data_IF_997014728515
#
_entry.id   IF_997014728515
#
_cell.length_a   1.000
_cell.length_b   1.000
_cell.length_c   1.000
_cell.angle_alpha   90.00
_cell.angle_beta   90.00
_cell.angle_gamma   90.00
#
_symmetry.space_group_name_H-M   'P 1'
#
loop_
_entity.id
_entity.type
_entity.pdbx_description
1 polymer ?
#
# COMPACT_ATOMS: atom_id res chain seq x y z
N UNK A 1 -6.79 12.96 -26.80
CA UNK A 1 -5.21 12.42 -26.17
C UNK A 1 -4.36 11.89 -27.90
N UNK A 2 -3.35 12.67 -27.70
CA UNK A 2 -2.76 12.54 -28.89
C UNK A 2 -1.76 11.09 -29.01
N UNK A 3 -1.61 10.53 -30.20
CA UNK A 3 -0.88 9.21 -30.17
C UNK A 3 0.11 8.94 -29.27
N UNK A 4 1.02 9.72 -29.31
CA UNK A 4 2.07 10.01 -28.21
C UNK A 4 1.47 9.22 -26.76
N UNK A 5 0.88 10.18 -26.62
CA UNK A 5 0.03 9.90 -24.99
C UNK A 5 -1.13 8.33 -24.87
N UNK A 6 -1.23 8.12 -26.10
CA UNK A 6 -1.42 6.54 -25.84
C UNK A 6 -1.34 5.88 -26.00
N UNK A 7 -0.05 5.76 -26.76
CA UNK A 7 1.26 4.77 -26.44
C UNK A 7 1.50 4.86 -24.89
N UNK A 8 1.99 5.56 -24.61
CA UNK A 8 2.42 5.90 -22.63
C UNK A 8 1.48 5.13 -22.00
N UNK A 9 -0.22 5.55 -22.39
CA UNK A 9 -1.32 5.09 -21.47
C UNK A 9 -0.89 3.41 -21.43
N UNK A 10 -0.51 2.67 -23.03
CA UNK A 10 -1.01 1.56 -22.94
C UNK A 10 0.36 1.04 -22.24
N UNK A 11 1.53 1.62 -22.45
CA UNK A 11 2.86 0.60 -21.67
C UNK A 11 2.67 0.62 -20.28
N UNK A 12 1.89 1.61 -19.84
CA UNK A 12 1.78 1.81 -17.97
C UNK A 12 0.97 0.87 -17.72
N UNK A 13 -0.29 0.73 -18.96
CA UNK A 13 -1.17 -0.35 -18.07
C UNK A 13 -0.27 -1.59 -18.62
N UNK A 14 0.36 -2.00 -19.59
CA UNK A 14 1.31 -3.41 -19.77
C UNK A 14 2.21 -3.82 -18.25
N UNK A 15 2.96 -2.75 -17.47
CA UNK A 15 3.78 -2.66 -16.57
C UNK A 15 2.67 -2.68 -15.29
N UNK A 16 1.70 -2.12 -14.92
CA UNK A 16 0.11 -2.54 -14.26
C UNK A 16 -0.10 -3.76 -14.31
N UNK A 17 0.10 -4.45 -15.56
CA UNK A 17 -1.11 -5.65 -15.43
C UNK A 17 -0.05 -7.05 -15.22
N UNK A 18 1.05 -6.52 -16.47
CA UNK A 18 2.20 -8.16 -16.24
C UNK A 18 2.64 -7.96 -15.17
N UNK A 19 2.83 -9.70 -15.03
CA UNK A 19 3.89 -10.41 -13.42
C UNK A 19 5.78 -9.17 -13.71
N UNK A 20 5.74 -8.79 -12.64
CA UNK A 20 7.48 -8.70 -12.53
C UNK A 20 8.11 -10.40 -12.25
N UNK A 21 9.83 -10.86 -12.61
CA UNK A 21 10.20 -11.79 -12.87
C UNK A 21 10.80 -11.55 -11.69
N UNK A 22 11.64 -12.80 -11.07
CA UNK A 22 12.75 -12.81 -10.22
C UNK A 22 14.01 -12.60 -11.58
N UNK A 23 15.04 -11.53 -10.74
CA UNK A 23 16.38 -11.51 -11.79
C UNK A 23 16.84 -12.55 -11.46
N UNK A 24 18.36 -12.62 -12.14
CA UNK A 24 18.44 -12.20 -13.64
C UNK A 24 16.93 -13.05 -14.76
N UNK A 25 16.46 -12.16 -15.62
CA UNK A 25 15.85 -13.04 -16.82
C UNK A 25 15.79 -12.77 -17.86
N UNK A 26 15.48 -12.97 -18.86
CA UNK A 26 15.91 -13.09 -20.39
C UNK A 26 14.75 -11.67 -20.26
N UNK A 27 13.73 -11.27 -20.01
CA UNK A 27 13.14 -10.11 -20.39
C UNK A 27 13.06 -9.03 -18.78
N UNK A 28 14.50 -8.12 -19.40
CA UNK A 28 15.19 -7.42 -18.97
C UNK A 28 13.90 -5.92 -17.71
N UNK A 29 13.53 -6.04 -18.79
CA UNK A 29 12.13 -4.72 -18.50
C UNK A 29 11.37 -4.95 -17.30
N UNK A 30 11.28 -6.03 -17.02
CA UNK A 30 10.46 -6.48 -15.75
C UNK A 30 10.80 -7.60 -15.06
N UNK A 31 12.51 -7.39 -15.18
CA UNK A 31 12.59 -8.46 -13.81
C UNK A 31 13.27 -7.61 -12.54
N UNK A 32 13.60 -8.28 -11.63
CA UNK A 32 13.56 -7.61 -10.33
C UNK A 32 12.84 -7.90 -9.31
N UNK A 33 11.87 -8.70 -9.39
CA UNK A 33 10.67 -9.10 -8.31
C UNK A 33 11.53 -9.47 -6.70
N UNK A 34 10.88 -8.78 -5.55
CA UNK A 34 12.04 -8.74 -5.02
C UNK A 34 12.13 -9.89 -3.82
N UNK A 35 13.07 -10.39 -2.84
CA UNK A 35 12.92 -11.33 -2.56
C UNK A 35 11.88 -12.13 -0.98
N UNK A 36 11.12 -10.78 -0.71
CA UNK A 36 9.97 -10.85 0.01
C UNK A 36 9.30 -9.91 -0.44
N UNK A 37 8.01 -10.01 -0.96
CA UNK A 37 6.89 -9.61 -1.62
C UNK A 37 5.15 -9.96 -1.41
N UNK A 38 4.02 -8.65 -1.22
CA UNK A 38 2.93 -9.66 -1.27
C UNK A 38 2.55 -9.76 -2.72
N UNK A 39 2.82 -9.66 -3.90
CA UNK A 39 2.53 -9.53 -5.15
C UNK A 39 3.34 -9.57 -6.25
N UNK A 40 3.57 -10.15 -7.29
CA UNK A 40 4.44 -9.76 -8.56
C UNK A 40 3.47 -8.93 -9.51
N UNK A 41 2.43 -7.87 -9.32
CA UNK A 41 1.76 -6.87 -10.01
C UNK A 41 0.50 -6.45 -9.61
N UNK A 42 0.96 -5.51 -10.31
CA UNK A 42 -0.34 -4.62 -9.24
C UNK A 42 -2.01 -4.40 -9.74
N UNK A 43 -2.26 -5.46 -10.69
CA UNK A 43 -3.59 -5.90 -11.21
C UNK A 43 -4.26 -7.09 -10.13
N UNK A 44 -3.15 -7.89 -10.02
CA UNK A 44 -3.60 -8.72 -8.72
C UNK A 44 -3.86 -8.60 -7.65
N UNK A 45 -3.95 -7.34 -7.21
CA UNK A 45 -4.49 -6.46 -6.00
C UNK A 45 -5.25 -5.80 -6.75
N UNK A 46 -5.44 -5.12 -7.75
CA UNK A 46 -6.28 -4.13 -8.28
C UNK A 46 -7.10 -4.87 -9.48
N UNK A 47 -8.25 -5.68 -8.95
CA UNK A 47 -8.43 -6.92 -9.58
C UNK A 47 -9.60 -5.78 -11.08
N UNK A 48 -8.95 -6.08 -12.17
CA UNK A 48 -9.59 -5.48 -13.36
C UNK A 48 -9.38 -3.70 -13.03
N UNK A 49 -8.37 -3.31 -12.08
CA UNK A 49 -8.16 -1.62 -11.93
C UNK A 49 -9.77 -1.40 -10.65
N UNK A 50 -10.41 -2.72 -10.50
CA UNK A 50 -11.16 -2.25 -9.55
C UNK A 50 -10.53 -2.78 -8.53
N UNK A 51 -11.53 -2.31 -6.84
CA UNK A 51 -11.35 -2.77 -5.58
C UNK A 51 -10.85 -4.28 -5.47
N UNK A 52 -9.72 -4.48 -4.40
CA UNK A 52 -9.61 -5.88 -4.32
C UNK A 52 -10.44 -6.52 -3.44
N UNK A 53 -10.34 -7.73 -2.55
CA UNK A 53 -11.21 -7.92 -1.25
C UNK A 53 -10.24 -8.59 -0.58
N UNK A 54 -10.84 -8.44 0.51
CA UNK A 54 -10.24 -9.67 1.99
C UNK A 54 -10.49 -10.92 1.55
N UNK A 55 -9.66 -11.82 2.11
CA UNK A 55 -10.06 -13.38 2.13
C UNK A 55 -11.39 -13.48 2.57
N UNK A 56 -12.21 -14.93 2.24
CA UNK A 56 -13.05 -15.37 2.93
C UNK A 56 -13.11 -16.15 4.73
N UNK A 57 -14.23 -16.00 5.49
CA UNK A 57 -14.26 -16.62 6.86
C UNK A 57 -13.10 -17.60 6.85
N UNK A 58 -11.94 -17.46 7.34
CA UNK A 58 -10.87 -19.21 7.88
C UNK A 58 -9.83 -18.90 6.55
N UNK A 59 -10.12 -18.51 5.36
CA UNK A 59 -9.08 -18.48 4.37
C UNK A 59 -8.16 -17.77 4.73
N UNK A 60 -6.73 -18.19 4.26
CA UNK A 60 -5.57 -17.29 4.20
C UNK A 60 -5.67 -15.97 3.16
N UNK A 61 -4.89 -14.99 3.18
CA UNK A 61 -5.17 -14.16 2.52
C UNK A 61 -4.16 -14.48 1.27
N UNK A 62 -4.51 -14.42 -0.12
CA UNK A 62 -3.90 -14.83 -1.37
C UNK A 62 -3.52 -13.67 -2.27
N UNK A 63 -3.14 -12.62 -2.04
CA UNK A 63 -3.34 -11.27 -3.09
C UNK A 63 -4.57 -10.44 -2.64
N UNK A 64 -4.52 -9.35 -2.60
CA UNK A 64 -5.75 -8.18 -3.23
C UNK A 64 -5.48 -7.30 -1.34
N UNK A 65 -5.25 -8.41 -0.50
CA UNK A 65 -5.03 -7.60 0.88
C UNK A 65 -3.59 -7.06 1.32
N UNK A 66 -3.10 -6.70 1.82
CA UNK A 66 -1.73 -6.55 2.73
C UNK A 66 -2.20 -5.96 3.90
N UNK A 67 -1.46 -6.14 4.77
CA UNK A 67 -0.98 -5.91 6.71
C UNK A 67 -0.22 -5.18 7.01
N UNK A 68 0.18 -4.06 7.33
CA UNK A 68 0.72 -2.71 7.50
C UNK A 68 1.34 -3.39 9.03
N UNK A 69 2.32 -3.27 9.42
CA UNK A 69 2.31 -3.38 10.70
C UNK A 69 3.81 -2.32 11.65
N UNK A 70 3.23 -2.22 12.13
CA UNK A 70 4.41 -1.39 13.42
C UNK A 70 4.12 -1.42 14.99
N UNK A 71 5.39 -1.11 15.62
CA UNK A 71 5.06 -1.15 17.10
C UNK A 71 4.77 0.51 17.32
N UNK A 72 4.51 0.31 18.54
CA UNK A 72 3.98 1.28 19.57
C UNK A 72 5.29 2.33 19.82
N UNK A 73 5.16 3.89 19.15
CA UNK A 73 6.57 4.51 19.16
C UNK A 73 6.71 4.94 20.83
N UNK A 74 8.11 5.32 21.02
CA UNK A 74 8.81 5.50 22.38
C UNK A 74 8.81 6.69 22.07
N UNK A 75 9.12 7.40 23.52
CA UNK A 75 9.74 9.27 23.52
C UNK A 75 10.90 9.34 22.30
N UNK A 76 11.79 8.89 22.39
CA UNK A 76 12.87 8.80 21.26
C UNK A 76 12.46 9.04 19.57
N UNK A 77 11.33 7.70 19.49
CA UNK A 77 10.85 7.54 18.13
C UNK A 77 10.10 9.25 17.66
N UNK A 78 9.36 9.52 18.68
CA UNK A 78 8.87 10.62 18.23
C UNK A 78 9.32 11.65 17.00
N UNK A 79 10.40 12.04 17.14
CA UNK A 79 11.30 12.75 15.78
C UNK A 79 11.28 11.77 14.16
N UNK A 80 10.79 10.39 14.20
CA UNK A 80 10.56 9.61 13.11
C UNK A 80 9.54 9.68 12.30
N UNK A 81 8.68 10.12 13.54
CA UNK A 81 7.00 9.99 12.51
C UNK A 81 6.79 10.87 11.76
N UNK A 82 7.10 12.39 12.31
CA UNK A 82 6.66 13.19 10.64
C UNK A 82 7.87 12.76 9.23
N UNK A 83 8.11 11.71 9.24
CA UNK A 83 8.88 11.43 7.91
C UNK A 83 8.57 9.99 7.62
N UNK A 84 8.20 9.30 8.59
CA UNK A 84 7.49 7.67 8.47
C UNK A 84 6.48 7.40 8.24
N UNK A 85 5.80 8.22 9.47
CA UNK A 85 4.37 7.84 10.17
C UNK A 85 3.62 7.01 10.61
N UNK A 86 4.68 5.86 10.89
CA UNK A 86 4.80 4.55 11.45
C UNK A 86 6.21 4.39 12.13
N UNK A 87 6.22 3.37 13.30
CA UNK A 87 7.36 2.93 13.87
C UNK A 87 7.92 1.36 13.03
N UNK A 88 8.18 1.10 12.23
CA UNK A 88 8.42 -0.09 11.87
C UNK A 88 8.57 -1.43 12.99
N UNK A 89 8.56 -2.26 13.02
CA UNK A 89 8.53 -3.44 13.57
C UNK A 89 10.39 -3.73 12.85
N UNK A 90 11.32 -4.20 14.23
CA UNK A 90 12.81 -4.18 14.04
C UNK A 90 13.01 -5.35 12.89
N UNK A 91 12.39 -6.55 12.63
CA UNK A 91 12.52 -7.74 11.89
C UNK A 91 11.75 -7.83 10.63
N UNK A 92 10.41 -6.96 10.48
CA UNK A 92 9.51 -7.54 9.80
C UNK A 92 9.06 -6.24 9.29
N UNK A 93 9.85 -4.75 9.45
CA UNK A 93 9.63 -3.97 9.15
C UNK A 93 8.26 -3.35 8.73
N UNK A 94 7.92 -2.33 8.47
CA UNK A 94 6.42 -1.78 8.50
C UNK A 94 4.89 -2.41 7.27
N UNK A 95 4.92 -3.21 6.99
CA UNK A 95 4.25 -4.26 5.89
C UNK A 95 5.01 -5.83 6.16
N UNK A 96 3.91 -6.47 6.67
CA UNK A 96 4.20 -7.99 6.36
C UNK A 96 4.20 -8.47 4.93
N UNK A 97 5.09 -8.87 4.71
CA UNK A 97 5.48 -9.80 3.39
C UNK A 97 4.79 -11.55 3.06
N UNK A 98 3.93 -11.63 2.39
CA UNK A 98 3.54 -12.83 3.03
C UNK A 98 3.86 -13.86 1.72
N UNK A 99 4.93 -13.64 1.17
CA UNK A 99 5.70 -14.56 -0.23
C UNK A 99 6.81 -14.45 0.09
N UNK A 100 7.84 -15.42 -0.89
CA UNK A 100 9.13 -14.82 -0.80
C UNK A 100 9.66 -15.87 -2.71
N UNK A 101 10.61 -15.20 -2.73
CA UNK A 101 11.03 -15.84 -4.19
C UNK A 101 11.58 -17.34 -3.61
N UNK A 102 11.45 -18.51 -4.68
CA UNK A 102 11.89 -20.10 -4.45
C UNK A 102 13.07 -19.98 -3.28
N UNK A 103 13.01 -20.62 -2.62
CA UNK A 103 14.09 -21.29 -1.61
C UNK A 103 14.42 -19.90 -0.63
N UNK A 104 13.56 -19.10 -0.54
CA UNK A 104 13.59 -17.64 0.39
C UNK A 104 12.48 -18.40 1.85
N UNK A 105 12.38 -17.21 2.79
CA UNK A 105 11.47 -17.73 4.11
C UNK A 105 10.59 -16.46 3.63
N UNK A 106 9.62 -17.00 4.11
CA UNK A 106 8.24 -15.56 3.79
C UNK A 106 7.92 -15.25 5.20
N UNK A 107 8.18 -13.97 5.62
CA UNK A 107 7.89 -13.42 6.78
C UNK A 107 6.33 -14.32 7.74
N UNK A 108 5.27 -14.45 7.32
CA UNK A 108 4.43 -15.09 7.69
C UNK A 108 2.83 -15.43 6.82
N UNK A 109 2.47 -15.74 6.96
CA UNK A 109 1.14 -16.20 6.33
C UNK A 109 -0.33 -15.56 7.02
N UNK A 110 -1.06 -14.61 6.49
CA UNK A 110 -2.28 -13.67 7.06
C UNK A 110 -3.32 -14.64 7.16
N UNK A 111 -3.74 -14.85 7.73
CA UNK A 111 -5.45 -15.83 8.16
C UNK A 111 -5.93 -14.45 8.70
N UNK A 112 -7.57 -14.44 8.23
CA UNK A 112 -8.89 -13.58 8.46
C UNK A 112 -9.57 -14.29 8.88
N UNK A 113 -10.39 -14.61 10.20
CA UNK A 113 -11.69 -15.05 10.74
C UNK A 113 -12.36 -13.72 10.65
N UNK A 114 -13.65 -13.95 10.65
CA UNK A 114 -14.84 -12.91 11.21
C UNK A 114 -15.75 -12.95 12.00
N UNK A 115 -15.48 -12.40 12.78
CA UNK A 115 -16.82 -12.24 14.02
C UNK A 115 -18.02 -11.30 14.11
N UNK A 116 -19.19 -11.83 14.15
CA UNK A 116 -20.27 -11.37 13.91
C UNK A 116 -20.77 -10.73 15.00
N UNK A 117 -21.67 -9.44 14.99
CA UNK A 117 -22.13 -9.19 16.27
C UNK A 117 -23.32 -8.00 15.86
N UNK A 118 -24.14 -7.89 16.26
CA UNK A 118 -25.67 -7.63 15.72
C UNK A 118 -25.62 -6.01 16.46
N UNK A 119 -25.66 -4.71 15.78
CA UNK A 119 -25.96 -3.52 16.28
C UNK A 119 -27.39 -3.20 15.86
N UNK A 120 -28.08 -2.55 17.36
CA UNK A 120 -29.24 -2.14 16.90
C UNK A 120 -28.98 -0.49 16.96
N UNK A 121 -29.45 0.20 15.85
CA UNK A 121 -29.93 1.85 15.59
C UNK A 121 -31.10 2.15 16.53
N UNK A 122 -31.02 3.66 16.56
CA UNK A 122 -31.76 4.41 17.74
C UNK A 122 -33.39 3.92 17.19
N UNK A 123 -34.05 4.30 16.00
CA UNK A 123 -34.77 3.78 15.17
C UNK A 123 -35.09 2.27 15.46
N UNK A 124 -34.66 1.46 16.04
CA UNK A 124 -34.97 0.01 16.10
C UNK A 124 -34.33 -0.92 15.22
N UNK A 125 -33.33 -0.39 14.06
CA UNK A 125 -33.41 -1.31 12.74
C UNK A 125 -31.97 -1.79 13.55
N UNK A 126 -31.86 -3.45 13.32
CA UNK A 126 -30.87 -4.35 13.18
C UNK A 126 -30.18 -4.60 12.53
N UNK A 127 -28.80 -4.28 12.60
CA UNK A 127 -28.09 -4.73 11.62
C UNK A 127 -27.44 -5.82 12.05
N UNK A 128 -26.52 -6.44 11.03
CA UNK A 128 -25.16 -7.68 11.70
C UNK A 128 -24.29 -6.70 11.12
N UNK A 129 -22.98 -6.70 12.04
CA UNK A 129 -21.45 -6.29 11.71
C UNK A 129 -20.63 -7.49 11.98
N UNK A 130 -20.21 -7.08 10.65
CA UNK A 130 -18.73 -8.09 10.43
C UNK A 130 -17.65 -8.00 10.84
N UNK A 131 -16.79 -8.27 12.05
CA UNK A 131 -15.60 -7.26 12.32
C UNK A 131 -14.34 -8.81 11.82
N UNK A 132 -13.39 -8.19 11.24
CA UNK A 132 -12.07 -8.55 11.22
C UNK A 132 -11.29 -8.97 11.90
N UNK A 133 -10.95 -10.36 12.20
CA UNK A 133 -9.58 -10.71 13.68
C UNK A 133 -8.81 -11.41 12.54
N UNK A 134 -7.79 -10.54 12.53
CA UNK A 134 -6.18 -11.24 12.10
C UNK A 134 -5.31 -11.65 12.70
N UNK A 135 -5.20 -12.94 11.79
CA UNK A 135 -3.93 -13.54 12.78
C UNK A 135 -2.64 -13.52 11.46
N UNK A 136 -1.13 -14.32 12.36
CA UNK A 136 -0.45 -14.37 11.53
C UNK A 136 0.33 -15.28 11.67
N UNK A 137 0.26 -16.73 10.79
CA UNK A 137 1.12 -18.00 10.87
C UNK A 137 2.24 -17.97 10.59
N UNK A 138 2.63 -19.62 10.75
CA UNK A 138 4.44 -19.81 10.38
C UNK A 138 5.31 -18.96 10.21
N UNK A 139 5.16 -17.71 11.50
CA UNK A 139 6.18 -16.94 11.41
C UNK A 139 7.89 -17.12 10.95
N UNK A 140 8.35 -16.49 9.85
CA UNK A 140 9.36 -16.86 9.00
C UNK A 140 10.74 -16.39 9.99
N UNK A 141 10.74 -15.12 10.69
CA UNK A 141 11.91 -14.60 11.66
C UNK A 141 11.33 -14.18 12.91
N UNK A 142 11.08 -15.37 13.70
CA UNK A 142 10.81 -14.86 15.26
C UNK A 142 9.34 -14.56 15.70
N UNK A 143 8.89 -14.20 16.87
CA UNK A 143 7.70 -13.88 17.35
C UNK A 143 7.55 -12.30 16.36
N UNK A 144 6.68 -11.98 16.43
CA UNK A 144 5.85 -10.40 17.16
C UNK A 144 5.98 -9.10 17.66
N UNK A 145 5.94 -10.06 18.83
CA UNK A 145 5.79 -8.88 19.85
C UNK A 145 6.23 -9.66 21.07
N UNK A 146 7.46 -8.80 21.92
CA UNK A 146 8.16 -8.91 22.75
C UNK A 146 8.42 -8.02 23.65
N UNK A 147 9.15 -8.56 25.17
CA UNK A 147 9.24 -7.37 26.03
C UNK A 147 10.31 -6.07 25.35
N UNK A 148 10.82 -6.43 24.85
CA UNK A 148 11.71 -5.06 24.23
C UNK A 148 10.74 -3.84 22.74
N UNK A 149 9.75 -4.38 22.75
CA UNK A 149 9.25 -3.12 21.06
C UNK A 149 7.49 -3.73 21.69
N UNK A 150 7.33 -4.82 22.66
CA UNK A 150 5.55 -4.56 23.21
C UNK A 150 4.56 -5.35 22.35
N UNK A 151 3.44 -4.79 21.88
CA UNK A 151 2.06 -5.83 21.12
C UNK A 151 2.75 -4.51 19.78
N UNK A 152 2.63 -5.62 19.27
CA UNK A 152 2.47 -5.38 17.12
C UNK A 152 0.88 -4.67 17.26
N UNK A 153 0.66 -3.63 16.34
CA UNK A 153 -0.03 -2.75 15.89
C UNK A 153 -0.30 -3.46 14.53
N UNK A 154 -1.56 -3.90 13.92
CA UNK A 154 -1.82 -4.24 12.47
C UNK A 154 -3.24 -3.44 11.80
N UNK A 155 -2.71 -3.03 10.46
CA UNK A 155 -3.55 -2.38 9.50
C UNK A 155 -3.85 -3.28 8.38
N UNK A 156 -5.10 -3.77 8.47
CA UNK A 156 -5.51 -4.93 6.78
C UNK A 156 -5.91 -3.39 5.83
N UNK A 157 -5.59 -3.39 4.27
CA UNK A 157 -5.48 -2.76 3.59
C UNK A 157 -6.26 -3.55 2.62
N UNK A 158 -7.27 -3.16 1.68
CA UNK A 158 -7.79 -4.28 0.79
C UNK A 158 -7.30 -3.44 -0.55
N UNK A 159 -6.59 -3.63 -1.31
CA UNK A 159 -6.69 -2.78 -2.57
C UNK A 159 -7.91 -1.55 -2.76
N UNK A 160 -7.17 -0.30 -3.29
CA UNK A 160 -8.66 0.52 -3.45
C UNK A 160 -8.47 0.06 -5.34
N UNK A 161 -10.20 0.96 -5.44
CA UNK A 161 -9.69 0.99 -7.17
C UNK A 161 -9.21 2.21 -7.74
N UNK A 162 -8.54 2.15 -8.63
CA UNK A 162 -7.39 3.05 -9.52
C UNK A 162 -8.57 3.59 -10.01
N UNK A 163 -9.81 3.93 -10.62
CA UNK A 163 -10.50 4.53 -11.14
C UNK A 163 -10.52 6.22 -11.22
N UNK A 164 -10.59 7.10 -11.45
CA UNK A 164 -10.48 8.33 -11.52
C UNK A 164 -9.56 8.96 -10.59
N UNK A 165 -8.27 8.22 -9.92
CA UNK A 165 -7.37 9.12 -9.39
C UNK A 165 -6.65 10.47 -9.59
N UNK A 166 -6.71 10.51 -10.78
CA UNK A 166 -6.26 12.35 -11.54
C UNK A 166 -7.23 13.23 -11.02
N UNK A 167 -8.41 12.76 -11.39
CA UNK A 167 -9.26 13.86 -10.57
C UNK A 167 -9.31 13.93 -9.29
N UNK A 168 -8.91 13.02 -8.44
CA UNK A 168 -8.74 13.05 -7.14
C UNK A 168 -7.67 14.44 -6.73
N UNK A 169 -6.50 14.03 -7.61
CA UNK A 169 -5.14 14.41 -7.86
C UNK A 169 -5.16 16.14 -8.00
N UNK A 170 -5.84 16.59 -8.77
CA UNK A 170 -6.34 17.40 -9.42
C UNK A 170 -6.97 18.32 -8.03
N UNK A 171 -7.38 17.88 -6.80
CA UNK A 171 -8.37 18.75 -6.17
C UNK A 171 -6.92 19.83 -5.60
N UNK A 172 -7.31 20.76 -5.44
CA UNK A 172 -6.04 21.84 -4.78
C UNK A 172 -6.00 21.61 -3.45
N UNK A 173 -4.57 21.66 -2.86
CA UNK A 173 -4.51 21.87 -1.25
C UNK A 173 -5.13 22.93 -0.47
N UNK A 174 -5.50 24.01 -1.22
CA UNK A 174 -6.92 24.66 -0.48
C UNK A 174 -8.26 24.74 -0.27
N UNK A 175 -8.98 23.38 -1.65
CA UNK A 175 -9.84 23.14 -1.67
C UNK A 175 -9.84 21.99 -0.52
N UNK A 176 -9.10 20.97 -0.19
CA UNK A 176 -8.92 20.30 1.00
C UNK A 176 -9.06 20.68 2.43
N UNK A 177 -8.12 21.30 2.16
CA UNK A 177 -8.39 22.44 3.53
C UNK A 177 -9.35 23.37 4.02
N UNK A 178 -9.92 23.64 3.20
CA UNK A 178 -11.44 24.69 3.08
C UNK A 178 -12.68 23.37 4.41
N UNK A 179 -12.25 21.89 3.97
CA UNK A 179 -13.08 20.85 4.50
C UNK A 179 -12.73 20.87 6.05
N UNK A 180 -11.39 21.19 6.41
CA UNK A 180 -10.89 20.82 7.71
C UNK A 180 -11.81 21.54 8.80
N UNK A 181 -11.96 20.67 9.63
CA UNK A 181 -12.97 21.35 10.90
C UNK A 181 -12.34 20.75 12.26
N UNK A 182 -11.18 21.16 12.78
CA UNK A 182 -10.48 20.48 13.84
C UNK A 182 -11.42 20.58 14.88
N UNK A 183 -12.21 21.64 15.26
CA UNK A 183 -12.68 22.15 16.18
C UNK A 183 -14.22 21.95 16.35
N UNK A 184 -14.92 21.46 15.33
CA UNK A 184 -16.14 21.10 15.14
C UNK A 184 -17.02 22.14 15.23
N UNK A 185 -16.92 23.52 14.32
CA UNK A 185 -16.93 24.58 14.16
C UNK A 185 -18.86 24.76 14.15
N UNK A 186 -19.05 23.53 12.63
CA UNK A 186 -20.48 23.27 12.88
C UNK A 186 -21.68 22.59 13.77
N UNK A 187 -21.11 21.52 14.77
CA UNK A 187 -21.35 20.96 16.02
C UNK A 187 -22.31 19.83 15.37
N UNK A 188 -21.95 19.23 14.15
CA UNK A 188 -22.46 17.89 13.39
C UNK A 188 -21.59 16.95 14.27
N UNK A 189 -20.34 17.24 15.49
CA UNK A 189 -19.89 15.99 16.28
C UNK A 189 -18.88 15.27 15.61
N UNK A 190 -18.57 15.76 14.47
CA UNK A 190 -16.72 15.54 13.69
C UNK A 190 -16.28 16.19 13.66
N UNK A 191 -14.93 16.18 13.90
CA UNK A 191 -13.55 17.36 14.08
C UNK A 191 -12.66 16.09 13.12
N UNK A 192 -12.93 16.88 12.13
CA UNK A 192 -12.34 16.55 10.54
C UNK A 192 -10.91 17.43 10.32
N UNK A 193 -9.74 16.76 10.35
CA UNK A 193 -8.33 16.90 10.06
C UNK A 193 -7.54 16.28 9.04
N UNK A 194 -7.36 16.99 7.99
CA UNK A 194 -6.35 16.71 7.14
C UNK A 194 -5.09 15.85 7.34
N UNK A 195 -4.56 14.77 6.74
CA UNK A 195 -3.79 13.81 6.92
C UNK A 195 -2.41 14.72 6.88
N UNK A 196 -0.95 14.71 6.75
CA UNK A 196 0.33 15.44 6.42
C UNK A 196 1.24 14.17 6.52
N UNK A 197 1.94 14.26 5.54
CA UNK A 197 2.67 13.02 5.37
C UNK A 197 4.15 13.67 4.30
N UNK A 198 4.96 13.06 5.02
CA UNK A 198 6.32 12.98 4.01
C UNK A 198 6.11 13.05 2.54
N UNK A 199 6.85 14.22 1.33
CA UNK A 199 6.99 14.07 0.31
C UNK A 199 8.32 13.86 0.27
N UNK A 200 9.13 12.63 -0.38
CA UNK A 200 10.09 12.48 -0.49
C UNK A 200 10.89 12.58 -1.55
N UNK A 201 9.84 13.20 -2.59
CA UNK A 201 10.81 14.03 -4.05
C UNK A 201 11.01 15.00 -3.16
N UNK A 202 9.98 16.50 -2.71
CA UNK A 202 10.52 17.60 -2.40
C UNK A 202 10.83 17.50 -0.85
N UNK A 203 11.25 16.14 -0.66
CA UNK A 203 11.65 16.74 1.28
C UNK A 203 11.34 17.20 1.85
N UNK A 204 9.62 17.61 1.79
CA UNK A 204 9.48 18.37 3.02
C UNK A 204 7.91 17.79 3.18
N UNK A 205 7.10 18.09 4.32
CA UNK A 205 5.56 18.23 4.58
C UNK A 205 4.69 18.33 3.88
N UNK A 206 3.67 17.76 3.33
CA UNK A 206 2.62 17.63 2.22
C UNK A 206 1.55 17.02 2.76
N UNK A 207 0.04 17.60 2.03
CA UNK A 207 -1.25 16.93 2.64
C UNK A 207 -0.89 15.38 1.93
N UNK A 208 -1.56 15.13 2.86
CA UNK A 208 -1.89 13.16 2.30
C UNK A 208 -2.88 13.51 1.62
N UNK A 209 -3.53 12.33 0.40
CA UNK A 209 -3.89 12.17 -0.55
C UNK A 209 -4.65 10.55 -1.06
N UNK A 210 -3.49 9.77 -1.22
CA UNK A 210 -3.72 8.57 -1.47
C UNK A 210 -3.18 7.40 -0.60
N UNK A 211 -3.97 6.20 -1.29
CA UNK A 211 -4.19 5.17 0.09
C UNK A 211 -5.62 5.44 1.40
N UNK A 212 -5.65 4.35 2.10
CA UNK A 212 -6.86 4.23 2.75
C UNK A 212 -6.85 5.33 4.22
N UNK A 213 -5.52 5.30 4.44
CA UNK A 213 -5.11 6.78 5.17
C UNK A 213 -4.39 7.92 4.82
N UNK A 214 -4.50 8.16 3.51
CA UNK A 214 -4.00 9.20 3.03
C UNK A 214 -2.34 9.35 3.15
N UNK A 215 -2.32 8.76 3.50
CA UNK A 215 -0.73 8.06 3.63
C UNK A 215 0.11 8.55 2.54
N UNK A 216 0.15 8.88 1.49
CA UNK A 216 1.07 9.31 0.10
C UNK A 216 0.47 10.92 -0.65
N UNK A 217 1.11 11.99 -0.64
CA UNK A 217 0.99 13.15 -1.32
C UNK A 217 0.97 13.18 -2.47
N UNK A 218 1.33 11.89 -3.69
CA UNK A 218 1.21 12.17 -4.88
C UNK A 218 0.97 10.45 -5.46
N UNK A 219 0.40 10.87 -6.76
CA UNK A 219 0.21 8.99 -7.34
C UNK A 219 1.66 8.34 -7.46
N UNK A 220 2.25 9.30 -7.90
CA UNK A 220 3.90 8.80 -8.34
C UNK A 220 4.43 8.01 -7.06
N UNK A 221 4.25 8.98 -5.99
CA UNK A 221 5.20 8.44 -4.64
C UNK A 221 4.21 6.80 -3.91
N UNK A 222 2.68 6.97 -4.34
CA UNK A 222 2.41 5.92 -3.96
C UNK A 222 2.60 4.95 -5.02
N UNK A 223 2.66 4.67 -6.44
CA UNK A 223 3.35 3.67 -7.19
C UNK A 223 4.22 3.54 -6.89
N UNK A 224 5.58 4.07 -6.58
CA UNK A 224 6.80 3.85 -5.88
C UNK A 224 6.75 3.43 -4.73
N UNK A 225 5.87 3.74 -4.18
CA UNK A 225 6.21 2.99 -2.75
C UNK A 225 5.20 1.64 -2.40
N UNK A 226 4.32 1.19 -3.67
CA UNK A 226 3.90 0.11 -4.00
C UNK A 226 4.90 -1.05 -4.67
N UNK A 227 5.83 -0.44 -5.66
CA UNK A 227 6.61 -1.44 -6.03
C UNK A 227 7.80 -1.44 -5.08
N UNK A 228 7.54 -0.84 -4.05
CA UNK A 228 9.01 -1.61 -2.96
C UNK A 228 8.09 -2.71 -2.08
N UNK A 229 7.37 -1.75 -1.30
CA UNK A 229 6.86 -2.43 -0.22
C UNK A 229 5.86 -3.70 -0.60
N UNK A 230 5.11 -3.59 -2.00
CA UNK A 230 4.09 -4.69 -2.48
C UNK A 230 4.99 -5.93 -3.13
N UNK A 231 6.13 -5.80 -4.38
CA UNK A 231 6.98 -5.73 -5.11
C UNK A 231 8.01 -6.08 -4.84
N UNK A 232 8.69 -5.66 -3.88
CA UNK A 232 10.14 -5.56 -3.32
C UNK A 232 11.11 -4.94 -4.49
N UNK A 233 10.30 -4.00 -5.37
CA UNK A 233 11.22 -3.51 -5.96
C UNK A 233 12.23 -1.96 -5.94
N UNK A 234 12.90 -1.56 -6.02
CA UNK A 234 13.02 -0.20 -6.03
C UNK A 234 13.39 0.41 -7.18
N UNK A 235 12.98 2.08 -6.61
CA UNK A 235 13.26 3.10 -7.59
C UNK A 235 13.71 4.24 -6.92
N UNK A 236 13.94 5.26 -7.51
CA UNK A 236 14.57 6.70 -7.71
C UNK A 236 14.45 7.08 -6.20
N UNK A 237 12.54 6.81 -6.03
CA UNK A 237 12.36 7.56 -4.63
C UNK A 237 12.26 6.69 -3.39
N UNK A 238 12.38 5.08 -3.78
CA UNK A 238 12.79 4.62 -2.83
C UNK A 238 13.91 3.28 -3.04
N UNK A 239 15.11 3.42 -2.67
CA UNK A 239 16.43 3.29 -3.21
C UNK A 239 16.61 1.65 -2.16
N UNK A 240 15.94 2.08 -1.00
CA UNK A 240 16.37 1.31 0.14
C UNK A 240 15.16 0.14 -0.06
N UNK A 241 15.59 -1.10 -0.31
CA UNK A 241 15.53 -2.61 -0.35
C UNK A 241 14.61 -3.20 1.19
N UNK A 242 13.25 -3.48 1.08
CA UNK A 242 12.68 -4.04 2.15
C UNK A 242 13.17 -4.76 3.11
N UNK A 243 14.35 -5.75 3.10
CA UNK A 243 14.72 -6.72 3.79
C UNK A 243 15.24 -6.07 5.01
N UNK A 244 15.07 -6.46 6.27
CA UNK A 244 15.31 -5.77 7.27
C UNK A 244 16.63 -6.27 7.27
N UNK A 245 17.67 -5.80 8.39
CA UNK A 245 19.05 -6.45 8.91
C UNK A 245 19.02 -8.00 9.37
N UNK A 246 17.62 -8.41 10.02
CA UNK A 246 17.67 -9.44 10.71
C UNK A 246 17.11 -10.70 9.55
N UNK A 247 17.00 -10.30 8.22
CA UNK A 247 16.49 -11.29 7.48
C UNK A 247 17.73 -11.68 6.25
N UNK A 248 18.57 -12.07 6.68
CA UNK A 248 19.54 -12.75 5.95
C UNK A 248 19.65 -13.26 4.70
N UNK A 249 18.43 -14.43 4.65
CA UNK A 249 18.37 -14.93 3.33
C UNK A 249 17.50 -14.06 2.35
N UNK A 250 16.70 -13.24 3.15
CA UNK A 250 16.02 -11.92 2.23
C UNK A 250 17.72 -11.35 1.06
N UNK A 251 18.53 -10.98 2.09
CA UNK A 251 19.33 -10.20 1.53
C UNK A 251 20.33 -11.24 0.78
N UNK A 252 20.31 -12.48 0.82
CA UNK A 252 21.26 -13.33 0.16
C UNK A 252 20.08 -13.59 -0.68
N UNK A 253 18.96 -13.18 -1.73
CA UNK A 253 18.36 -13.40 -2.72
C UNK A 253 18.50 -12.05 -3.80
N UNK A 254 18.94 -11.39 -2.91
CA UNK A 254 18.92 -9.96 -3.79
C UNK A 254 19.63 -10.26 -4.89
N UNK A 255 19.04 -9.41 -6.05
CA UNK A 255 19.92 -9.82 -7.55
C UNK A 255 18.73 -8.75 -8.07
N UNK A 256 19.80 -8.06 -9.52
CA UNK A 256 18.89 -6.96 -10.35
C UNK A 256 19.56 -5.95 -10.57
N UNK A 257 19.10 -5.28 -11.60
CA UNK A 257 19.72 -3.66 -11.59
C UNK A 257 19.11 -2.53 -10.53
N UNK A 258 19.76 -2.02 -9.48
CA UNK A 258 19.45 -1.24 -8.91
C UNK A 258 19.84 0.17 -9.32
N UNK A 259 18.68 1.20 -9.42
CA UNK A 259 16.98 0.43 -9.13
C UNK A 259 16.59 -0.37 -10.18
N UNK A 260 15.69 -1.12 -9.66
CA UNK A 260 14.92 -2.11 -10.76
C UNK A 260 13.71 -0.91 -11.83
N UNK A 261 13.57 -0.54 -10.86
CA UNK A 261 12.45 0.60 -11.40
C UNK A 261 12.73 1.48 -12.05
N UNK A 262 13.54 1.76 -13.01
CA UNK A 262 13.92 3.07 -14.12
C UNK A 262 12.47 4.20 -13.68
N UNK A 263 13.04 5.64 -14.04
CA UNK A 263 12.07 6.53 -14.00
C UNK A 263 10.96 6.35 -14.90
N UNK A 264 11.68 6.25 -16.64
CA UNK A 264 10.60 6.30 -17.31
C UNK A 264 9.77 4.87 -16.81
N UNK A 265 10.05 3.97 -16.50
CA UNK A 265 8.79 3.03 -16.45
C UNK A 265 7.62 3.38 -15.47
N UNK A 266 8.72 3.98 -13.95
CA UNK A 266 7.45 5.07 -12.90
C UNK A 266 6.49 5.53 -13.46
N UNK A 267 7.24 6.71 -14.34
CA UNK A 267 6.54 7.83 -15.38
C UNK A 267 4.99 7.02 -15.96
N UNK A 268 5.32 6.24 -16.82
CA UNK A 268 4.41 5.42 -17.60
C UNK A 268 3.21 5.31 -16.45
N UNK A 269 3.95 3.85 -15.58
CA UNK A 269 2.36 3.79 -14.97
C UNK A 269 1.55 4.69 -14.19
N UNK A 270 2.58 5.87 -13.60
CA UNK A 270 1.85 6.95 -12.66
C UNK A 270 0.94 8.24 -14.19
N UNK A 271 1.31 7.91 -15.28
CA UNK A 271 0.20 8.41 -16.13
C UNK A 271 -0.68 7.44 -16.29
N UNK A 272 -0.37 6.19 -16.61
CA UNK A 272 -1.33 5.34 -16.41
C UNK A 272 -2.64 5.35 -14.99
N UNK A 273 -1.98 5.49 -14.35
CA UNK A 273 -2.94 5.96 -12.81
C UNK A 273 -4.01 7.19 -12.73
N UNK A 274 -3.36 8.17 -13.78
CA UNK A 274 -3.70 9.54 -13.28
C UNK A 274 -4.80 9.61 -14.76
N UNK A 275 -4.18 8.70 -15.42
CA UNK A 275 -5.49 8.82 -16.93
C UNK A 275 -6.14 7.43 -17.16
N UNK A 276 -6.48 7.03 -15.75
CA UNK A 276 -7.46 6.15 -16.06
C UNK A 276 -8.97 6.34 -15.41
N UNK A 277 -9.82 6.81 -16.38
CA UNK A 277 -10.98 7.41 -16.04
C UNK A 277 -12.05 6.67 -15.46
N UNK A 278 -12.90 7.28 -15.01
CA UNK A 278 -14.37 6.62 -14.34
C UNK A 278 -15.01 6.33 -15.25
N UNK A 279 -15.97 4.54 -14.91
CA UNK A 279 -17.22 4.54 -15.57
C UNK A 279 -17.73 5.21 -16.07
N UNK A 280 -18.62 5.45 -17.09
CA UNK A 280 -19.77 6.21 -17.66
C UNK A 280 -20.89 5.89 -16.77
N UNK A 281 -21.54 6.49 -16.30
CA UNK A 281 -22.66 6.66 -15.27
C UNK A 281 -23.83 6.59 -16.19
N UNK A 282 -24.36 5.20 -16.30
CA UNK A 282 -25.46 4.17 -17.05
C UNK A 282 -26.39 5.64 -16.11
N UNK A 283 -27.46 6.06 -16.84
CA UNK A 283 -28.54 7.42 -16.90
C UNK A 283 -27.94 8.37 -16.15
N UNK A 284 -26.71 8.86 -16.47
CA UNK A 284 -26.39 10.10 -16.58
C UNK A 284 -27.42 11.09 -17.11
N UNK A 285 -28.17 12.07 -16.23
CA UNK A 285 -28.75 12.69 -16.72
C UNK A 285 -28.55 14.53 -17.43
#
# INVERSE_FOLDING_TARGET
>A
MAVSRRLDFSVGNSFFRNPWVAAPASTTARDGLGPLFNTNGCQNCHIKDGRGHAPEDGQLNRVSMLVRISIPPTSPDQKLLPHQGVIPHPVYGDQLQDFTLPGGVSEGRVRVIYEYRDVKFQDGETVELRQPVISIEKLGYGPLSSDDYGNIMMSARIAPPMIGLGLLEAISEKDLLTNEDVDDKNNDGISGRANRVWDVEQEKTAIGRFGWKAGQPTLKQQNAAAFNGDMGLTSSLFMDEICTASQKRCHEQMAGEHPEVSDNILDKVTFYSQNLAVPVRVNAK
#
